data_IF_123889746265
#
_entry.id   IF_123889746265
#
_cell.length_a   1.000
_cell.length_b   1.000
_cell.length_c   1.000
_cell.angle_alpha   90.00
_cell.angle_beta   90.00
_cell.angle_gamma   90.00
#
_symmetry.space_group_name_H-M   'P 1'
#
loop_
_entity.id
_entity.type
_entity.pdbx_description
1 polymer ?
#
# COMPACT_ATOMS: atom_id res chain seq x y z
N UNK A 1 28.89 5.02 20.35
CA UNK A 1 27.97 5.82 19.44
C UNK A 1 27.37 5.94 18.43
N UNK A 2 26.13 5.98 17.97
CA UNK A 2 25.33 5.24 16.22
C UNK A 2 25.28 3.95 15.73
N UNK A 3 24.48 3.62 16.00
CA UNK A 3 23.97 2.09 15.31
C UNK A 3 22.75 1.59 15.62
N UNK A 4 21.67 2.63 15.85
CA UNK A 4 19.99 2.17 15.65
C UNK A 4 19.23 3.02 15.60
N UNK A 5 19.52 3.90 14.84
CA UNK A 5 18.66 5.03 13.93
C UNK A 5 18.20 4.37 12.47
N UNK A 6 16.93 4.51 11.69
CA UNK A 6 16.04 3.84 10.96
C UNK A 6 15.74 2.81 11.60
N UNK A 7 14.20 1.94 11.59
CA UNK A 7 13.55 2.58 10.89
C UNK A 7 12.09 2.30 11.05
N UNK A 8 11.44 3.09 10.96
CA UNK A 8 9.68 2.55 11.03
C UNK A 8 9.29 2.17 9.84
N UNK A 9 7.68 1.80 9.87
CA UNK A 9 7.72 1.09 8.62
C UNK A 9 5.75 0.97 8.37
N UNK A 10 5.57 1.20 7.21
CA UNK A 10 4.47 0.72 6.73
C UNK A 10 4.08 -0.73 5.99
N UNK A 11 3.62 -1.61 6.04
CA UNK A 11 2.99 -2.93 5.39
C UNK A 11 1.65 -2.28 4.32
N UNK A 12 1.14 -2.31 3.00
CA UNK A 12 0.14 -2.02 2.66
C UNK A 12 -0.57 -2.88 1.57
N UNK A 13 -1.54 -3.74 2.17
CA UNK A 13 -2.92 -4.58 1.48
C UNK A 13 -3.51 -3.36 0.81
N UNK A 14 -3.80 -3.48 -0.43
CA UNK A 14 -5.09 -2.38 -1.27
C UNK A 14 -6.23 -2.76 -1.68
N UNK A 15 -7.27 -2.09 -1.44
CA UNK A 15 -8.24 -2.38 -2.22
C UNK A 15 -8.92 -0.48 -2.70
N UNK A 16 -9.58 -1.12 -4.07
CA UNK A 16 -10.03 0.47 -4.52
C UNK A 16 -11.80 0.06 -4.80
N UNK A 17 -13.01 0.68 -4.03
CA UNK A 17 -13.67 0.26 -3.83
C UNK A 17 -14.41 2.07 -4.61
N UNK A 18 -15.63 1.45 -5.59
CA UNK A 18 -16.97 2.79 -6.16
C UNK A 18 -18.10 3.30 -4.78
N UNK A 19 -18.37 3.95 -4.93
CA UNK A 19 -19.48 4.61 -4.05
C UNK A 19 -20.34 5.15 -5.20
N UNK A 20 -21.32 3.99 -5.34
CA UNK A 20 -22.53 4.34 -6.44
C UNK A 20 -23.31 4.65 -5.79
N UNK A 21 -24.05 5.87 -5.90
CA UNK A 21 -25.57 6.68 -5.35
C UNK A 21 -26.72 5.97 -6.61
N UNK A 22 -27.71 5.28 -5.72
CA UNK A 22 -28.46 3.97 -6.44
C UNK A 22 -29.83 4.83 -7.19
N UNK A 23 -29.07 6.02 -8.37
CA UNK A 23 -30.61 5.65 -9.51
C UNK A 23 -29.96 5.65 -10.99
N UNK A 24 -29.98 4.49 -11.32
CA UNK A 24 -30.57 4.61 -12.58
C UNK A 24 -30.23 2.95 -13.51
N UNK A 25 -31.14 2.32 -14.24
CA UNK A 25 -31.17 1.11 -14.51
C UNK A 25 -30.01 1.15 -15.46
N UNK A 26 -29.35 0.30 -15.34
CA UNK A 26 -27.93 -0.11 -16.57
C UNK A 26 -28.07 -1.57 -16.93
N UNK A 27 -28.12 -1.78 -18.45
CA UNK A 27 -28.18 -2.78 -19.16
C UNK A 27 -26.71 -3.56 -19.01
N UNK A 28 -25.85 -2.68 -18.95
CA UNK A 28 -24.32 -3.76 -18.80
C UNK A 28 -23.66 -3.22 -16.97
N UNK A 29 -23.42 -4.23 -16.23
CA UNK A 29 -22.70 -3.72 -14.88
C UNK A 29 -21.27 -3.46 -15.52
N UNK A 30 -20.67 -1.71 -15.16
CA UNK A 30 -19.87 -1.77 -15.39
C UNK A 30 -18.70 -2.57 -14.27
N UNK A 31 -17.46 -3.02 -14.77
CA UNK A 31 -16.83 -3.91 -14.01
C UNK A 31 -16.23 -2.90 -13.04
N UNK A 32 -17.14 -2.74 -11.47
CA UNK A 32 -16.71 -2.29 -10.65
C UNK A 32 -15.62 -2.42 -9.92
N UNK A 33 -14.75 -1.73 -9.57
CA UNK A 33 -13.60 -2.58 -8.56
C UNK A 33 -13.90 -2.58 -7.72
N UNK A 34 -14.53 -3.55 -7.36
CA UNK A 34 -14.50 -4.43 -5.74
C UNK A 34 -13.30 -5.49 -6.18
N UNK A 35 -12.36 -5.43 -6.42
CA UNK A 35 -11.10 -6.03 -6.65
C UNK A 35 -9.92 -5.12 -6.36
N UNK A 36 -8.77 -6.22 -5.65
CA UNK A 36 -7.82 -5.60 -5.16
C UNK A 36 -7.24 -4.83 -6.71
N UNK A 37 -6.04 -4.07 -6.58
CA UNK A 37 -5.38 -3.23 -7.20
C UNK A 37 -4.13 -4.10 -7.91
N UNK A 38 -3.60 -4.14 -9.02
CA UNK A 38 -3.09 -5.10 -9.57
C UNK A 38 -1.80 -5.53 -8.67
N UNK A 39 -1.36 -6.76 -8.19
CA UNK A 39 -0.38 -7.08 -6.77
C UNK A 39 -0.26 -5.59 -5.76
N UNK A 40 -2.03 -5.75 -5.24
CA UNK A 40 -2.17 -4.49 -4.15
C UNK A 40 -1.91 -5.58 -2.96
N UNK A 41 -1.67 -6.79 -3.22
CA UNK A 41 -1.51 -8.02 -1.87
C UNK A 41 0.04 -8.25 -2.18
N UNK A 42 0.78 -7.82 -2.89
CA UNK A 42 2.11 -8.34 -2.83
C UNK A 42 2.65 -9.62 -3.38
N UNK A 43 1.56 -10.51 -3.75
CA UNK A 43 1.93 -11.92 -3.56
C UNK A 43 2.74 -12.16 -5.16
N UNK A 44 2.65 -11.36 -5.47
CA UNK A 44 3.35 -11.30 -7.06
C UNK A 44 4.77 -11.00 -6.80
N UNK A 45 5.96 -11.75 -6.17
CA UNK A 45 7.37 -11.27 -6.06
C UNK A 45 8.26 -10.67 -7.01
N UNK A 46 9.03 -9.69 -6.88
CA UNK A 46 10.33 -9.78 -7.83
C UNK A 46 10.83 -10.17 -8.39
N UNK A 47 11.71 -10.55 -9.23
CA UNK A 47 12.75 -11.07 -9.45
C UNK A 47 13.68 -11.51 -8.92
N UNK A 48 14.36 -12.18 -8.39
CA UNK A 48 15.51 -12.81 -7.76
C UNK A 48 16.66 -11.76 -8.47
N UNK A 49 17.49 -11.45 -9.16
CA UNK A 49 18.04 -10.30 -9.91
C UNK A 49 18.09 -9.16 -9.11
N UNK A 50 16.22 -9.00 -8.95
CA UNK A 50 16.16 -7.47 -8.41
C UNK A 50 16.09 -7.47 -6.99
N UNK A 51 16.46 -8.35 -6.16
CA UNK A 51 16.77 -8.35 -4.88
C UNK A 51 18.00 -8.45 -4.18
N UNK A 52 18.15 -7.08 -3.57
CA UNK A 52 19.42 -7.41 -2.45
C UNK A 52 19.01 -7.96 -1.12
N UNK A 53 18.74 -9.08 -0.57
CA UNK A 53 18.32 -9.68 0.43
C UNK A 53 16.82 -9.51 0.05
N UNK A 54 16.29 -8.27 1.15
CA UNK A 54 15.23 -7.78 1.22
C UNK A 54 14.72 -6.66 0.49
N UNK A 55 15.83 -6.10 -0.13
CA UNK A 55 16.14 -4.76 -0.83
C UNK A 55 15.48 -5.20 -2.13
N UNK A 56 14.35 -4.20 -2.94
CA UNK A 56 14.14 -4.18 -4.17
C UNK A 56 15.26 -3.11 -4.86
N UNK A 57 15.77 -3.84 -6.28
CA UNK A 57 16.88 -3.33 -6.93
C UNK A 57 16.08 -2.79 -7.68
N UNK A 58 15.94 -1.06 -8.40
CA UNK A 58 15.24 -0.73 -9.09
C UNK A 58 14.12 -0.05 -9.39
N UNK A 59 13.29 0.88 -10.21
CA UNK A 59 12.00 1.64 -10.18
C UNK A 59 11.17 0.55 -10.50
N UNK A 60 11.48 -0.60 -11.23
CA UNK A 60 10.50 -0.93 -12.11
C UNK A 60 10.20 -2.79 -11.57
N UNK A 61 10.56 -2.73 -10.52
CA UNK A 61 11.66 -4.70 -10.25
C UNK A 61 10.63 -5.16 -9.20
N UNK A 62 9.29 -4.14 -8.82
CA UNK A 62 8.16 -4.41 -7.99
C UNK A 62 6.99 -4.57 -8.92
N UNK A 63 6.35 -5.95 -8.96
CA UNK A 63 5.55 -6.32 -10.77
C UNK A 63 4.27 -5.22 -10.05
N UNK A 64 3.55 -4.17 -11.27
CA UNK A 64 2.53 -3.91 -11.57
C UNK A 64 2.78 -2.41 -10.17
N UNK A 65 4.23 -2.10 -9.23
CA UNK A 65 4.15 -1.18 -8.75
C UNK A 65 5.37 -0.22 -9.29
N UNK A 66 5.57 1.11 -9.36
CA UNK A 66 6.73 1.91 -9.34
C UNK A 66 7.32 2.30 -8.05
N UNK A 67 8.84 2.06 -6.95
CA UNK A 67 9.21 2.35 -6.34
C UNK A 67 10.16 3.10 -6.52
N UNK A 68 10.17 4.44 -5.06
CA UNK A 68 11.35 5.20 -5.00
C UNK A 68 11.82 5.01 -3.68
N UNK A 69 13.18 5.56 -3.34
CA UNK A 69 13.57 5.48 -1.89
C UNK A 69 13.76 3.91 -1.61
N UNK A 70 13.88 3.29 -0.45
CA UNK A 70 14.11 2.20 0.22
C UNK A 70 13.41 1.46 0.37
N UNK A 71 12.49 0.12 -0.54
CA UNK A 71 11.85 -0.18 -0.22
C UNK A 71 12.11 -2.05 -0.41
N UNK A 72 11.74 -2.52 0.56
CA UNK A 72 11.81 -3.80 0.73
C UNK A 72 10.81 -4.87 0.41
N UNK A 73 10.88 -6.24 -0.02
CA UNK A 73 9.95 -7.01 -0.30
C UNK A 73 9.90 -7.98 1.08
N UNK A 74 9.26 -8.37 1.69
CA UNK A 74 9.38 -9.01 3.10
C UNK A 74 7.93 -10.14 2.69
N UNK A 75 8.64 -11.12 3.68
CA UNK A 75 7.38 -12.12 3.93
C UNK A 75 7.06 -12.32 5.12
N UNK A 76 5.70 -12.45 5.57
CA UNK A 76 4.82 -12.58 7.27
C UNK A 76 5.43 -13.69 7.40
N UNK A 77 5.20 -13.85 8.69
CA UNK A 77 5.85 -15.09 9.44
C UNK A 77 6.74 -14.78 10.19
N UNK A 78 7.30 -15.51 11.61
CA UNK A 78 8.74 -15.53 12.00
C UNK A 78 9.98 -15.27 11.21
N UNK A 79 10.28 -13.70 11.90
CA UNK A 79 11.37 -13.62 11.45
C UNK A 79 13.13 -13.62 12.50
N UNK A 80 14.03 -13.53 12.16
CA UNK A 80 14.60 -13.12 12.76
C UNK A 80 15.02 -13.11 14.19
N UNK A 81 15.57 -13.39 15.10
CA UNK A 81 15.28 -12.66 16.19
C UNK A 81 14.20 -12.35 17.25
N UNK A 82 13.29 -13.33 17.17
CA UNK A 82 11.65 -13.67 17.58
C UNK A 82 11.07 -12.91 16.76
N UNK A 83 11.02 -12.16 16.17
CA UNK A 83 10.09 -11.06 15.59
C UNK A 83 9.02 -12.19 14.95
N UNK A 84 7.77 -11.30 14.47
CA UNK A 84 6.99 -11.78 14.08
C UNK A 84 6.21 -10.82 13.19
N UNK A 85 6.51 -11.30 11.77
CA UNK A 85 5.42 -10.19 11.15
C UNK A 85 3.89 -10.71 10.87
N UNK A 86 2.91 -10.12 11.47
CA UNK A 86 1.86 -10.35 10.83
C UNK A 86 1.29 -9.79 9.63
N UNK A 87 1.35 -10.39 8.24
CA UNK A 87 0.60 -9.60 7.56
C UNK A 87 -1.08 -10.83 7.59
N UNK A 88 -1.69 -9.31 7.49
CA UNK A 88 -3.67 -9.61 7.26
C UNK A 88 -3.62 -9.86 6.22
N UNK A 89 -4.17 -11.55 6.32
CA UNK A 89 -4.96 -11.54 4.78
C UNK A 89 -4.03 -12.07 4.11
N UNK A 90 -2.69 -11.91 3.43
CA UNK A 90 -1.28 -11.90 2.90
C UNK A 90 -0.65 -12.97 3.14
N UNK A 91 0.42 -13.01 2.61
CA UNK A 91 2.06 -13.77 3.22
C UNK A 91 3.03 -12.78 2.74
N UNK A 92 2.86 -11.60 1.66
CA UNK A 92 4.07 -11.15 1.42
C UNK A 92 3.11 -9.26 1.86
N UNK A 93 4.59 -8.25 2.00
CA UNK A 93 4.70 -7.01 2.34
C UNK A 93 5.83 -6.60 1.79
N UNK A 94 5.34 -5.07 1.07
CA UNK A 94 6.44 -4.80 1.22
C UNK A 94 6.40 -3.25 2.47
N UNK A 95 8.14 -2.55 2.40
CA UNK A 95 8.66 -2.65 4.06
C UNK A 95 9.22 -0.88 2.89
N UNK A 96 8.72 -0.12 3.77
CA UNK A 96 9.27 1.50 3.16
C UNK A 96 9.99 2.24 4.15
N UNK A 97 11.27 2.76 3.26
CA UNK A 97 12.34 3.48 4.56
C UNK A 97 11.70 5.18 4.50
N UNK A 98 12.64 5.26 5.25
CA UNK A 98 12.08 7.27 5.39
C UNK A 98 12.27 7.87 3.71
N UNK A 99 11.22 8.57 3.65
CA UNK A 99 10.46 9.41 2.17
C UNK A 99 10.77 7.95 1.09
N UNK A 100 10.42 6.55 1.37
CA UNK A 100 10.38 5.92 0.29
C UNK A 100 8.81 6.00 -0.27
N UNK A 101 8.74 5.31 -1.29
CA UNK A 101 7.09 5.46 -1.60
C UNK A 101 7.34 4.58 -2.78
N UNK A 102 5.60 3.80 -2.98
CA UNK A 102 5.35 3.14 -3.94
C UNK A 102 4.38 3.72 -4.80
N UNK A 103 4.25 3.47 -6.55
CA UNK A 103 2.88 3.77 -6.83
C UNK A 103 2.30 3.03 -7.82
N UNK A 104 1.52 3.23 -8.82
CA UNK A 104 0.65 2.49 -9.86
C UNK A 104 -0.14 3.80 -9.90
N UNK A 105 -0.57 3.49 -11.82
CA UNK A 105 -1.35 3.98 -12.37
C UNK A 105 -2.53 3.28 -12.18
N UNK A 106 -3.66 3.87 -11.89
CA UNK A 106 -4.72 2.97 -12.20
C UNK A 106 -5.77 3.96 -13.00
N UNK A 107 -6.15 3.14 -13.85
CA UNK A 107 -7.38 3.24 -14.37
C UNK A 107 -8.79 3.56 -13.39
N UNK A 108 -9.52 4.87 -13.88
CA UNK A 108 -10.58 5.40 -13.04
C UNK A 108 -11.61 6.01 -14.19
N UNK A 109 -13.23 6.64 -13.37
CA UNK A 109 -13.81 7.32 -14.21
C UNK A 109 -13.83 8.77 -13.48
N UNK A 110 -13.60 9.44 -14.09
CA UNK A 110 -13.54 11.04 -14.06
C UNK A 110 -14.78 11.50 -13.18
N UNK A 111 -14.87 12.31 -12.46
CA UNK A 111 -16.17 12.92 -11.57
C UNK A 111 -16.59 11.21 -10.60
N UNK A 112 -15.96 10.46 -10.86
CA UNK A 112 -16.26 9.37 -9.79
C UNK A 112 -15.66 9.90 -8.52
N UNK A 113 -16.23 8.88 -6.88
CA UNK A 113 -15.59 9.33 -5.78
C UNK A 113 -14.91 7.46 -5.53
N UNK A 114 -14.14 7.34 -5.54
CA UNK A 114 -13.19 5.97 -4.96
C UNK A 114 -12.79 6.05 -3.75
N UNK A 115 -12.79 4.74 -2.89
CA UNK A 115 -12.75 4.77 -1.27
C UNK A 115 -10.96 4.01 -1.70
N UNK A 116 -10.09 4.16 -1.22
CA UNK A 116 -9.10 3.46 -1.43
C UNK A 116 -8.56 2.79 0.43
N UNK A 117 -8.58 1.74 0.14
CA UNK A 117 -8.71 1.14 1.10
C UNK A 117 -7.32 0.50 1.53
N UNK A 118 -6.49 0.46 3.04
CA UNK A 118 -5.45 -0.75 2.68
C UNK A 118 -5.00 -0.85 3.99
N UNK A 119 -4.13 -1.95 4.20
CA UNK A 119 -3.89 -2.54 5.35
C UNK A 119 -2.30 -1.97 6.07
N UNK A 120 -1.65 -1.86 6.84
CA UNK A 120 -0.47 -1.30 7.45
C UNK A 120 0.05 -1.72 8.84
N UNK A 121 1.12 -1.75 9.01
CA UNK A 121 1.35 -1.94 10.43
C UNK A 121 2.67 -1.69 10.39
N UNK A 122 3.00 -0.60 11.99
CA UNK A 122 4.20 -0.06 12.27
C UNK A 122 4.81 -1.20 13.33
N UNK A 123 6.33 -1.27 12.93
CA UNK A 123 7.18 -1.70 14.01
C UNK A 123 7.59 -1.14 14.90
N UNK A 124 7.77 0.38 14.77
CA UNK A 124 8.36 0.99 15.69
C UNK A 124 7.92 2.36 16.67
N UNK A 125 8.08 3.24 17.15
CA UNK A 125 7.20 3.84 17.82
C UNK A 125 7.60 5.53 17.99
N UNK A 126 8.31 5.80 17.06
CA UNK A 126 8.17 7.13 16.81
C UNK A 126 6.87 7.78 16.03
N UNK A 127 6.94 8.92 15.74
CA UNK A 127 5.82 9.78 14.61
C UNK A 127 6.17 10.03 13.32
N UNK A 128 5.43 8.22 12.88
CA UNK A 128 5.75 8.44 11.50
C UNK A 128 3.83 8.60 11.02
N UNK A 129 4.39 9.59 9.52
CA UNK A 129 2.97 10.03 9.17
C UNK A 129 2.83 8.85 7.09
N UNK A 130 1.86 8.12 7.28
CA UNK A 130 1.98 7.59 5.96
C UNK A 130 1.68 8.84 5.21
N UNK A 131 1.65 9.14 4.04
CA UNK A 131 1.15 10.41 3.25
C UNK A 131 0.30 9.26 1.69
N UNK A 132 -0.66 9.99 1.52
CA UNK A 132 -1.80 8.93 0.04
C UNK A 132 -1.77 9.68 -0.74
N UNK A 133 -1.46 10.00 -1.86
CA UNK A 133 -1.70 10.91 -2.94
C UNK A 133 -2.15 10.62 -4.09
N UNK A 134 -3.07 11.09 -4.80
CA UNK A 134 -3.73 10.74 -6.80
C UNK A 134 -3.36 12.54 -6.66
N UNK A 135 -3.80 12.59 -8.13
CA UNK A 135 -3.62 14.11 -8.51
C UNK A 135 -4.54 14.76 -8.26
N UNK A 136 -3.84 16.16 -7.22
CA UNK A 136 -4.96 16.97 -6.93
C UNK A 136 -5.71 17.27 -5.74
N UNK A 137 -5.07 15.71 -4.92
CA UNK A 137 -5.72 15.53 -3.63
C UNK A 137 -4.75 14.74 -3.08
N UNK A 138 -4.51 14.77 -1.25
CA UNK A 138 -3.77 13.90 -0.75
C UNK A 138 -3.84 14.14 0.68
N UNK A 139 -3.37 12.79 1.38
CA UNK A 139 -3.71 12.87 3.16
C UNK A 139 -2.46 12.22 4.12
N UNK A 140 -2.50 12.96 5.24
CA UNK A 140 -1.70 12.57 5.53
C UNK A 140 -2.15 11.82 6.96
N UNK A 141 -1.61 10.44 7.02
CA UNK A 141 -2.75 9.10 8.10
C UNK A 141 -1.16 9.06 9.04
N UNK A 142 -1.90 9.67 10.49
CA UNK A 142 -0.89 9.14 11.53
C UNK A 142 -0.91 7.35 11.67
N UNK A 143 0.15 6.80 11.36
CA UNK A 143 0.23 5.47 11.99
C UNK A 143 0.81 5.45 13.52
N UNK A 144 -0.52 5.11 13.73
CA UNK A 144 -0.85 4.07 15.33
C UNK A 144 -0.15 2.64 15.32
N UNK A 145 1.20 2.65 16.14
CA UNK A 145 1.14 1.71 16.79
C UNK A 145 0.21 0.61 18.03
N UNK A 146 -0.46 -0.31 17.29
CA UNK A 146 -1.26 -0.84 17.82
C UNK A 146 -0.69 -2.06 18.66
N UNK A 147 -0.15 -2.44 19.90
CA UNK A 147 -0.19 -3.78 20.58
C UNK A 147 -0.65 -4.51 20.61
N UNK A 148 -1.49 -5.52 19.00
CA UNK A 148 -2.43 -6.26 19.26
C UNK A 148 -2.00 -7.33 18.25
N UNK A 149 -2.13 -8.48 18.90
CA UNK A 149 -2.18 -9.62 18.08
C UNK A 149 -3.13 -9.81 16.78
N UNK A 150 -3.78 -8.50 16.64
CA UNK A 150 -4.51 -8.79 14.69
C UNK A 150 -4.22 -8.19 13.92
N UNK A 151 -2.50 -7.79 14.41
CA UNK A 151 -1.88 -7.74 12.83
C UNK A 151 -2.08 -6.68 11.93
N UNK A 152 -2.70 -5.48 12.55
CA UNK A 152 -2.29 -3.87 11.69
C UNK A 152 -3.37 -3.52 11.55
N UNK A 153 -3.43 -1.94 11.39
CA UNK A 153 -4.50 -0.90 11.21
C UNK A 153 -4.76 -0.99 9.61
N UNK A 154 -6.52 -1.07 9.28
CA UNK A 154 -7.12 -1.20 8.03
C UNK A 154 -7.24 0.48 7.93
N UNK A 155 -7.17 1.49 7.01
CA UNK A 155 -7.20 2.61 7.04
C UNK A 155 -8.30 2.71 5.40
N UNK A 156 -8.86 3.89 5.28
CA UNK A 156 -9.42 3.79 4.30
C UNK A 156 -9.78 5.55 3.91
N UNK A 157 -9.34 5.71 2.54
CA UNK A 157 -9.17 7.23 2.18
C UNK A 157 -10.07 7.08 1.03
N UNK A 158 -11.05 8.37 1.17
CA UNK A 158 -12.05 8.81 -0.54
C UNK A 158 -11.84 9.74 -1.15
N UNK A 159 -11.35 9.43 -2.77
CA UNK A 159 -11.12 11.05 -3.34
C UNK A 159 -11.94 11.00 -4.36
N UNK A 160 -12.34 11.91 -5.23
CA UNK A 160 -13.13 12.12 -6.35
C UNK A 160 -11.94 11.67 -7.47
N UNK A 161 -12.48 11.06 -8.03
CA UNK A 161 -11.29 11.24 -9.61
C UNK A 161 -11.41 12.48 -10.81
N UNK A 162 -10.21 13.06 -10.80
CA UNK A 162 -9.96 14.04 -11.26
C UNK A 162 -9.60 13.90 -13.08
N UNK A 163 -9.21 12.58 -13.58
CA UNK A 163 -8.68 12.11 -14.30
C UNK A 163 -9.00 10.75 -15.02
N UNK A 164 -9.54 10.04 -15.93
CA UNK A 164 -9.07 8.82 -16.01
C UNK A 164 -8.00 7.94 -15.66
N UNK A 165 -7.20 8.17 -15.54
CA UNK A 165 -5.93 7.89 -14.90
C UNK A 165 -5.28 8.59 -13.68
N UNK A 166 -5.36 7.85 -12.83
CA UNK A 166 -4.96 8.42 -11.50
C UNK A 166 -3.66 7.86 -10.75
N UNK A 167 -2.47 8.53 -10.54
CA UNK A 167 -1.61 8.07 -9.80
C UNK A 167 -1.45 7.75 -8.02
N UNK A 168 -2.11 6.44 -8.06
CA UNK A 168 -1.84 6.56 -6.52
C UNK A 168 -0.49 6.17 -6.13
N UNK A 169 -0.33 7.38 -5.36
CA UNK A 169 1.34 6.83 -4.74
C UNK A 169 1.16 7.48 -2.76
N UNK A 170 1.58 6.22 -2.34
CA UNK A 170 2.18 5.89 -0.53
C UNK A 170 3.57 5.93 -0.09
#
# INVERSE_FOLDING_TARGET
MALFLFLCFALIFSALSNGGSATTRVIHPPRYLDTLLPNGNFELSPKKSNLNKTVILGKYSLPKWEISGLVEYISGGPQPGGFYFAVPRSVHAVRLGNEASISQNVRVKRGSIYSLTFGTIRTCAQDEVLRISVPGQSSDLPIQTLYSSNGGNTYAWAFKATSDVVKDSR
#
